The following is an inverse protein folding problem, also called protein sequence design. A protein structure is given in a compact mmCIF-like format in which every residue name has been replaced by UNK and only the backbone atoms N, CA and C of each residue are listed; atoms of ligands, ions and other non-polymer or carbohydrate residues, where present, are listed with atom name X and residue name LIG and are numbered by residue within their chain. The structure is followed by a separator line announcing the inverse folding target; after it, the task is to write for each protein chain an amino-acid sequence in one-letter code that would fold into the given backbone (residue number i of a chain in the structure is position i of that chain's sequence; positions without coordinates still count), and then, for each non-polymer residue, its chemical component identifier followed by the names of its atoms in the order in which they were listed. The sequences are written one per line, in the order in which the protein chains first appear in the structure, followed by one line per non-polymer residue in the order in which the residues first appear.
data_IF_713357401470
#
_entry.id   IF_713357401470
#
_cell.length_a   1.000
_cell.length_b   1.000
_cell.length_c   1.000
_cell.angle_alpha   90.00
_cell.angle_beta   90.00
_cell.angle_gamma   90.00
#
_symmetry.space_group_name_H-M   'P 1'
#
loop_
_entity.id
_entity.type
_entity.pdbx_description
1 polymer ?
#
# COMPACT_ATOMS: atom_id res chain seq x y z
N UNK A 1 -9.32 -11.53 5.59
CA UNK A 1 -8.30 -12.13 4.67
C UNK A 1 -7.59 -13.10 4.80
N UNK A 2 -8.00 -13.93 4.00
CA UNK A 2 -7.31 -15.36 4.44
C UNK A 2 -6.12 -15.69 4.93
N UNK A 3 -5.68 -16.44 5.77
CA UNK A 3 -4.10 -16.78 6.33
C UNK A 3 -3.14 -16.84 5.61
N UNK A 4 -3.28 -17.06 4.01
CA UNK A 4 -2.51 -17.25 3.10
C UNK A 4 -2.62 -15.95 1.77
N UNK A 5 -3.43 -15.23 1.79
CA UNK A 5 -3.68 -14.30 0.93
C UNK A 5 -2.27 -13.38 0.44
N UNK A 6 -2.09 -13.67 -0.58
CA UNK A 6 -0.64 -12.79 -0.99
C UNK A 6 -1.22 -11.13 -1.14
N UNK A 7 -0.78 -10.52 -1.05
CA UNK A 7 -1.20 -9.39 -1.94
C UNK A 7 0.43 -8.00 -1.98
N UNK A 8 0.42 -7.14 -2.66
CA UNK A 8 0.73 -5.83 -3.18
C UNK A 8 0.30 -4.58 -2.97
N UNK A 9 1.28 -3.94 -2.38
CA UNK A 9 0.75 -2.33 -2.32
C UNK A 9 1.96 -1.53 -2.40
N UNK A 10 1.27 -0.56 -3.92
CA UNK A 10 1.69 0.68 -4.25
C UNK A 10 1.69 1.83 -3.38
N UNK A 11 2.41 2.36 -2.73
CA UNK A 11 1.90 3.86 -2.14
C UNK A 11 2.77 4.97 -3.08
N UNK A 12 1.39 5.72 -3.64
CA UNK A 12 2.16 6.42 -4.74
C UNK A 12 1.87 8.14 -3.88
N UNK A 13 2.31 9.20 -4.29
CA UNK A 13 2.51 10.88 -3.97
C UNK A 13 1.55 11.24 -4.48
N UNK A 14 1.01 12.44 -4.32
CA UNK A 14 -0.08 12.76 -4.53
C UNK A 14 0.27 13.45 -6.42
N UNK A 15 1.17 13.75 -6.70
CA UNK A 15 1.26 13.57 -8.37
C UNK A 15 1.17 12.10 -8.75
N UNK A 16 0.92 10.82 -8.46
CA UNK A 16 0.68 9.37 -8.81
C UNK A 16 1.54 9.32 -8.99
N UNK A 17 2.75 9.39 -8.96
CA UNK A 17 4.39 8.40 -8.91
C UNK A 17 4.01 7.57 -8.27
N UNK A 18 4.27 6.55 -7.79
CA UNK A 18 5.05 5.12 -6.69
C UNK A 18 5.84 5.72 -6.20
N UNK A 19 6.26 5.79 -4.52
CA UNK A 19 7.30 6.21 -3.56
C UNK A 19 7.57 4.89 -3.05
N UNK A 20 6.65 4.00 -2.83
CA UNK A 20 6.68 2.50 -2.59
C UNK A 20 6.07 1.63 -2.87
N UNK A 21 6.93 0.37 -2.65
CA UNK A 21 5.93 -0.94 -3.27
C UNK A 21 6.21 -1.96 -2.10
N UNK A 22 5.46 -2.71 -1.73
CA UNK A 22 5.77 -3.86 -0.81
C UNK A 22 4.98 -4.99 -1.15
N UNK A 23 5.27 -6.36 -1.36
CA UNK A 23 4.63 -7.12 -1.08
C UNK A 23 4.23 -8.09 0.69
N UNK A 24 3.68 -8.81 0.65
CA UNK A 24 3.35 -9.28 1.71
C UNK A 24 2.12 -10.63 1.49
N UNK A 25 2.18 -11.46 2.76
CA UNK A 25 0.69 -12.46 2.73
C UNK A 25 0.19 -12.38 3.83
N UNK A 26 -1.24 -12.11 4.37
CA UNK A 26 -1.99 -12.22 5.33
C UNK A 26 -2.06 -10.65 5.93
N UNK A 27 -1.68 -10.93 7.32
CA UNK A 27 -1.96 -9.37 8.09
C UNK A 27 -0.56 -8.96 8.50
N UNK A 28 0.33 -8.91 7.09
CA UNK A 28 1.86 -8.77 7.17
C UNK A 28 1.73 -6.51 7.41
N UNK A 29 2.59 -6.83 8.16
CA UNK A 29 2.90 -4.87 8.51
C UNK A 29 3.26 -4.35 6.88
N UNK A 30 2.85 -3.08 6.90
CA UNK A 30 3.55 -2.52 6.15
C UNK A 30 4.09 -1.06 6.28
N UNK A 31 5.78 -1.36 5.76
CA UNK A 31 6.19 -0.20 6.39
C UNK A 31 7.10 0.69 5.47
N UNK A 32 6.29 1.98 5.94
CA UNK A 32 6.50 3.33 5.36
C UNK A 32 7.17 4.47 6.48
N UNK A 33 7.77 3.78 7.21
CA UNK A 33 8.68 4.88 8.08
C UNK A 33 9.68 5.39 7.54
N UNK A 34 10.14 5.02 6.75
CA UNK A 34 10.86 5.99 5.15
C UNK A 34 10.86 7.01 4.68
N UNK A 35 8.98 6.77 4.40
CA UNK A 35 8.70 7.90 3.58
C UNK A 35 8.29 9.51 4.45
N UNK A 36 8.45 10.72 3.68
CA UNK A 36 8.25 12.20 4.30
C UNK A 36 6.94 12.30 5.18
N UNK A 37 7.00 13.47 5.41
CA UNK A 37 5.47 13.98 6.09
C UNK A 37 4.85 14.44 4.57
N UNK A 38 3.93 14.07 4.46
CA UNK A 38 3.11 14.16 2.80
C UNK A 38 1.68 13.44 3.00
N UNK A 39 0.93 13.93 2.14
CA UNK A 39 -0.27 13.68 1.45
C UNK A 39 -0.02 11.49 0.41
N UNK A 40 -0.77 10.63 0.79
CA UNK A 40 -0.49 9.74 0.08
C UNK A 40 -1.41 8.73 -0.58
N UNK A 41 -1.49 8.31 -1.40
CA UNK A 41 -2.26 7.09 -1.79
C UNK A 41 -1.51 5.81 -2.14
N UNK A 42 -2.67 5.18 -0.88
CA UNK A 42 -2.30 3.30 -0.98
C UNK A 42 -2.98 2.63 -1.59
N UNK A 43 -2.26 1.78 -3.02
CA UNK A 43 -2.98 0.75 -4.11
C UNK A 43 -2.95 -0.59 -3.32
N UNK A 44 -3.86 -1.02 -3.15
CA UNK A 44 -3.93 -2.39 -2.87
C UNK A 44 -4.13 -3.97 -3.46
N UNK A 45 -3.21 -4.38 -4.26
CA UNK A 45 -2.94 -5.16 -5.11
C UNK A 45 -3.76 -6.79 -4.21
N UNK A 46 -4.56 -7.37 -4.80
CA UNK A 46 -5.03 -8.96 -3.97
C UNK A 46 -4.93 -9.74 -5.65
N UNK A 47 -5.24 -11.08 -5.73
CA UNK A 47 -5.63 -11.91 -6.44
C UNK A 47 -6.81 -11.80 -6.44
N UNK A 48 -7.73 -12.12 -7.66
CA UNK A 48 -8.72 -12.26 -7.77
C UNK A 48 -9.66 -11.19 -7.19
N UNK A 49 -9.51 -9.85 -6.66
CA UNK A 49 -9.99 -8.86 -6.35
C UNK A 49 -9.54 -7.53 -6.88
N UNK A 50 -10.56 -6.84 -7.13
CA UNK A 50 -10.45 -5.57 -7.71
C UNK A 50 -9.71 -4.88 -6.61
N UNK A 51 -8.77 -3.94 -7.39
CA UNK A 51 -7.65 -2.91 -6.62
C UNK A 51 -8.37 -1.79 -5.38
N UNK A 52 -7.95 -1.84 -4.53
CA UNK A 52 -8.56 -1.07 -3.35
C UNK A 52 -7.59 0.13 -3.39
N UNK A 53 -8.17 1.52 -3.18
CA UNK A 53 -7.70 2.89 -2.80
C UNK A 53 -7.78 3.30 -1.33
N UNK A 54 -6.83 3.76 -0.47
CA UNK A 54 -7.05 4.70 0.59
C UNK A 54 -6.08 5.67 0.25
N UNK A 55 -6.63 6.73 1.10
CA UNK A 55 -5.34 8.48 1.33
C UNK A 55 -5.31 8.38 2.72
N UNK A 56 -4.08 8.34 2.97
CA UNK A 56 -3.69 8.96 4.19
C UNK A 56 -2.78 9.95 4.00
N UNK A 57 -2.86 10.62 5.37
CA UNK A 57 -2.13 11.46 5.53
C UNK A 57 -0.62 11.02 6.20
N UNK A 58 0.56 10.91 6.23
CA UNK A 58 1.94 11.13 7.21
C UNK A 58 2.71 12.19 7.66
N UNK A 59 2.18 11.74 8.93
CA UNK A 59 2.72 13.30 9.96
C UNK A 59 4.40 13.19 10.31
#
# INVERSE_FOLDING_TARGET
LSANEPWEVDILSIDGKVTHRQSGISNGVLDVSHLPAGLYALQLHRINHEPKMLRFLKK
#
